data_IF_342464392398
#
_entry.id   IF_342464392398
#
_cell.length_a   1.000
_cell.length_b   1.000
_cell.length_c   1.000
_cell.angle_alpha   90.00
_cell.angle_beta   90.00
_cell.angle_gamma   90.00
#
_symmetry.space_group_name_H-M   'P 1'
#
loop_
_entity.id
_entity.type
_entity.pdbx_description
1 polymer ?
#
# COMPACT_ATOMS: atom_id res chain seq x y z
N UNK A 1 -1.35 -7.70 0.21
CA UNK A 1 0.17 -8.40 0.28
C UNK A 1 1.26 -8.03 0.63
N UNK A 2 2.19 -9.24 1.23
CA UNK A 2 3.28 -9.19 2.15
C UNK A 2 4.55 -9.03 1.27
N UNK A 3 5.68 -8.78 1.31
CA UNK A 3 6.68 -8.92 0.67
C UNK A 3 7.20 -10.49 0.46
N UNK A 4 8.07 -10.84 -0.37
CA UNK A 4 8.71 -12.34 -0.54
C UNK A 4 9.85 -12.08 0.74
N UNK A 5 9.65 -13.06 1.61
CA UNK A 5 10.82 -12.87 2.17
C UNK A 5 12.04 -12.97 1.66
N UNK A 6 11.95 -13.88 0.82
CA UNK A 6 13.54 -13.92 -0.27
C UNK A 6 14.48 -12.72 -0.76
N UNK A 7 13.63 -11.91 -1.12
CA UNK A 7 13.36 -10.68 -1.25
C UNK A 7 13.68 -9.10 -0.62
N UNK A 8 12.85 -9.56 0.52
CA UNK A 8 13.11 -8.58 1.66
C UNK A 8 14.54 -8.06 1.95
N UNK A 9 15.89 -8.89 1.77
CA UNK A 9 16.91 -8.08 2.04
C UNK A 9 17.66 -7.58 1.14
N UNK A 10 17.38 -7.63 -0.04
CA UNK A 10 18.09 -7.60 -1.22
C UNK A 10 18.56 -6.05 -1.40
N UNK A 11 19.81 -6.01 -1.55
CA UNK A 11 20.81 -4.78 -1.62
C UNK A 11 20.32 -3.79 -2.47
N UNK A 12 20.45 -2.81 -2.46
CA UNK A 12 20.23 -1.18 -3.08
C UNK A 12 20.09 -1.25 -4.68
N UNK A 13 21.54 -1.79 -4.74
CA UNK A 13 22.07 -2.17 -6.45
C UNK A 13 21.23 -3.33 -7.22
N UNK A 14 20.42 -4.18 -6.45
CA UNK A 14 19.53 -5.04 -6.50
C UNK A 14 17.95 -4.25 -7.49
N UNK A 15 17.97 -3.67 -6.22
CA UNK A 15 16.48 -2.42 -6.44
C UNK A 15 16.76 -1.70 -7.61
N UNK A 16 18.20 -1.31 -7.89
CA UNK A 16 18.34 -0.72 -8.81
C UNK A 16 18.31 -1.47 -10.23
N UNK A 17 18.68 -2.14 -10.23
CA UNK A 17 18.91 -3.16 -11.52
C UNK A 17 17.15 -3.77 -11.93
N UNK A 18 16.30 -4.32 -10.61
CA UNK A 18 14.70 -4.49 -10.94
C UNK A 18 14.24 -3.29 -11.90
N UNK A 19 14.44 -2.09 -11.04
CA UNK A 19 13.88 -0.59 -11.83
C UNK A 19 14.66 -0.36 -13.55
N UNK A 20 15.32 -0.42 -13.36
CA UNK A 20 16.28 -0.07 -15.10
C UNK A 20 15.72 -1.26 -15.77
N UNK A 21 15.73 -2.60 -15.63
CA UNK A 21 15.28 -3.47 -16.63
C UNK A 21 13.74 -3.60 -16.83
N UNK A 22 13.10 -3.04 -15.67
CA UNK A 22 11.64 -2.71 -15.94
C UNK A 22 10.93 -1.63 -16.80
N UNK A 23 12.18 -0.26 -16.63
CA UNK A 23 11.82 0.38 -17.06
C UNK A 23 12.20 0.46 -18.75
N UNK A 24 13.51 0.28 -19.03
CA UNK A 24 13.96 -0.34 -20.48
C UNK A 24 13.19 -1.47 -21.46
N UNK A 25 12.73 -2.21 -20.31
CA UNK A 25 12.21 -3.45 -21.68
C UNK A 25 11.05 -3.25 -21.51
N UNK A 26 10.26 -2.18 -20.43
CA UNK A 26 8.34 -1.81 -20.38
C UNK A 26 8.16 -2.93 -19.11
N UNK A 27 7.16 -2.81 -18.53
CA UNK A 27 6.06 -2.81 -17.32
C UNK A 27 5.55 -4.45 -18.18
N UNK A 28 5.22 -4.10 -19.25
CA UNK A 28 3.87 -4.94 -19.78
C UNK A 28 3.99 -5.59 -20.84
N UNK A 29 3.22 -6.51 -21.82
CA UNK A 29 3.15 -6.63 -23.12
C UNK A 29 2.23 -5.77 -23.87
N UNK A 30 2.50 -4.85 -24.81
CA UNK A 30 1.40 -4.43 -25.61
C UNK A 30 0.16 -5.26 -26.14
N UNK A 31 -0.54 -4.99 -25.82
CA UNK A 31 -1.87 -5.86 -26.29
C UNK A 31 -2.33 -6.71 -25.65
N UNK A 32 -1.79 -7.41 -24.33
CA UNK A 32 -1.59 -8.54 -23.79
C UNK A 32 -2.61 -8.31 -22.12
N UNK A 33 -2.55 -7.18 -22.13
CA UNK A 33 -3.13 -6.64 -20.88
C UNK A 33 -2.40 -7.08 -19.38
N UNK A 34 -0.77 -7.94 -19.63
CA UNK A 34 -0.33 -8.98 -18.24
C UNK A 34 0.12 -7.99 -18.52
N UNK A 35 0.66 -8.16 -16.62
CA UNK A 35 2.53 -7.54 -16.50
C UNK A 35 3.68 -8.94 -16.57
N UNK A 36 4.62 -7.98 -17.73
CA UNK A 36 6.00 -8.77 -17.99
C UNK A 36 6.56 -9.48 -17.20
N UNK A 37 7.08 -10.91 -17.56
CA UNK A 37 8.02 -11.82 -17.10
C UNK A 37 9.62 -11.32 -18.14
N UNK A 38 10.69 -11.88 -17.98
CA UNK A 38 11.48 -11.50 -18.13
C UNK A 38 12.77 -12.81 -18.40
N UNK A 39 13.46 -13.04 -19.67
CA UNK A 39 14.17 -13.86 -19.57
C UNK A 39 15.92 -14.05 -19.27
N UNK A 40 16.46 -14.53 -18.95
CA UNK A 40 17.85 -14.29 -18.14
C UNK A 40 18.75 -13.55 -19.46
N UNK A 41 18.45 -14.11 -20.53
CA UNK A 41 19.12 -13.99 -22.15
C UNK A 41 18.99 -12.30 -22.48
N UNK A 42 17.44 -11.90 -21.75
CA UNK A 42 16.52 -10.13 -22.40
C UNK A 42 17.52 -9.26 -21.18
N UNK A 43 18.10 -9.90 -20.22
CA UNK A 43 18.25 -9.34 -18.67
C UNK A 43 19.98 -9.02 -19.06
N UNK A 44 20.69 -10.06 -19.86
CA UNK A 44 21.98 -10.06 -19.49
C UNK A 44 22.45 -8.96 -20.63
N UNK A 45 21.69 -9.75 -21.75
CA UNK A 45 21.73 -8.78 -23.32
C UNK A 45 21.35 -6.99 -23.03
N UNK A 46 20.46 -6.86 -21.96
CA UNK A 46 20.16 -5.45 -21.83
C UNK A 46 21.16 -4.58 -21.15
N UNK A 47 22.08 -5.48 -20.24
CA UNK A 47 23.04 -4.96 -18.98
C UNK A 47 24.35 -5.12 -19.80
N UNK A 48 24.64 -5.88 -20.73
CA UNK A 48 25.92 -6.00 -21.39
C UNK A 48 25.99 -5.22 -22.76
N UNK A 49 24.95 -4.61 -22.85
CA UNK A 49 24.51 -3.27 -24.66
C UNK A 49 25.25 -2.14 -23.58
N UNK A 50 24.82 -1.88 -22.60
CA UNK A 50 25.18 -0.69 -21.96
C UNK A 50 26.09 -0.81 -21.21
N UNK A 51 26.91 -1.61 -20.97
CA UNK A 51 27.99 -1.76 -20.06
C UNK A 51 27.75 -1.78 -18.96
N UNK A 52 26.97 -2.05 -18.13
CA UNK A 52 26.50 -2.74 -17.18
C UNK A 52 27.46 -3.71 -16.86
N UNK A 53 27.87 -4.20 -15.35
CA UNK A 53 28.49 -5.32 -14.92
C UNK A 53 27.84 -6.13 -13.77
N UNK A 54 27.09 -6.93 -13.89
CA UNK A 54 26.32 -7.86 -13.08
C UNK A 54 26.33 -9.12 -12.88
N UNK A 55 26.93 -10.02 -11.83
CA UNK A 55 26.98 -11.42 -11.50
C UNK A 55 25.81 -12.06 -12.21
N UNK A 56 26.18 -13.10 -12.55
CA UNK A 56 25.15 -14.01 -12.77
C UNK A 56 23.66 -14.67 -12.06
N UNK A 57 24.46 -14.79 -11.01
CA UNK A 57 23.90 -15.04 -9.82
C UNK A 57 22.22 -14.10 -9.43
N UNK A 58 22.85 -12.44 -9.33
CA UNK A 58 21.89 -11.28 -9.29
C UNK A 58 21.14 -11.29 -10.64
N UNK A 59 21.35 -11.65 -11.80
CA UNK A 59 20.30 -11.66 -12.98
C UNK A 59 19.59 -13.00 -12.63
N UNK A 60 19.96 -13.92 -12.09
CA UNK A 60 19.17 -15.23 -11.84
C UNK A 60 18.18 -14.51 -10.75
N UNK A 61 18.48 -14.20 -9.80
CA UNK A 61 17.29 -13.47 -8.70
C UNK A 61 16.72 -12.57 -9.45
N UNK A 62 17.30 -11.62 -10.05
CA UNK A 62 15.97 -10.73 -10.95
C UNK A 62 14.98 -11.20 -11.36
N UNK A 63 15.36 -12.59 -12.46
CA UNK A 63 14.24 -13.45 -13.15
C UNK A 63 13.02 -13.75 -12.00
N UNK A 64 13.89 -14.49 -11.43
CA UNK A 64 12.94 -15.20 -10.39
C UNK A 64 11.79 -13.85 -9.48
N UNK A 65 12.32 -12.92 -9.05
CA UNK A 65 11.92 -11.76 -8.50
C UNK A 65 10.72 -11.25 -9.47
N UNK A 66 11.13 -10.88 -10.87
CA UNK A 66 10.15 -11.00 -11.97
C UNK A 66 8.81 -11.67 -12.02
N UNK A 67 9.36 -13.08 -11.90
CA UNK A 67 8.25 -13.84 -12.39
C UNK A 67 7.06 -13.97 -11.20
N UNK A 68 7.46 -13.85 -9.91
CA UNK A 68 6.87 -13.70 -8.79
C UNK A 68 6.17 -12.29 -8.71
N UNK A 69 6.66 -11.73 -9.27
CA UNK A 69 6.19 -10.16 -9.12
C UNK A 69 4.40 -9.74 -10.08
N UNK A 70 4.91 -10.74 -11.84
CA UNK A 70 3.75 -10.57 -12.69
C UNK A 70 3.19 -12.11 -12.16
N UNK A 71 3.53 -13.35 -11.43
CA UNK A 71 2.15 -14.00 -11.36
C UNK A 71 1.26 -13.11 -10.52
N UNK A 72 2.06 -12.79 -9.01
CA UNK A 72 1.41 -12.27 -8.43
C UNK A 72 -0.16 -11.07 -8.64
N UNK A 73 0.92 -10.45 -9.39
CA UNK A 73 -0.13 -8.78 -10.25
C UNK A 73 -1.03 -9.38 -11.37
N UNK A 74 -0.55 -10.55 -12.08
CA UNK A 74 -1.54 -11.13 -12.80
C UNK A 74 -2.56 -11.98 -12.29
N UNK A 75 -2.55 -12.54 -11.26
CA UNK A 75 -3.46 -13.73 -11.10
C UNK A 75 -3.82 -13.70 -9.45
N UNK A 76 -3.32 -12.55 -8.55
CA UNK A 76 -4.03 -12.19 -7.04
C UNK A 76 -4.52 -10.82 -7.32
N UNK A 77 -3.70 -9.94 -7.59
CA UNK A 77 -4.05 -8.55 -7.73
C UNK A 77 -5.07 -8.33 -8.42
N UNK A 78 -5.07 -8.97 -9.80
CA UNK A 78 -5.79 -8.65 -10.27
C UNK A 78 -7.18 -8.99 -10.11
N UNK A 79 -7.79 -10.23 -9.23
CA UNK A 79 -8.90 -10.44 -8.95
C UNK A 79 -9.11 -9.74 -8.00
N UNK A 80 -8.53 -9.13 -6.58
CA UNK A 80 -8.76 -8.72 -5.66
C UNK A 80 -9.55 -6.76 -5.50
N UNK A 81 -8.66 -6.27 -6.91
CA UNK A 81 -9.28 -5.29 -7.28
C UNK A 81 -10.89 -5.04 -7.09
N UNK A 82 -11.60 -4.07 -6.96
CA UNK A 82 -13.02 -3.59 -6.81
C UNK A 82 -13.64 -2.74 -7.97
N UNK A 83 -14.44 -2.75 -8.46
CA UNK A 83 -14.78 -1.22 -9.55
C UNK A 83 -15.57 -0.63 -8.04
N UNK A 84 -16.45 0.13 -8.90
CA UNK A 84 -17.10 1.23 -8.03
C UNK A 84 -18.26 0.30 -6.96
N UNK A 85 -18.81 -0.39 -8.05
CA UNK A 85 -20.35 -0.92 -7.71
C UNK A 85 -19.80 -2.07 -6.61
N UNK A 86 -18.62 -2.92 -6.89
CA UNK A 86 -18.26 -4.19 -5.85
C UNK A 86 -18.07 -3.74 -4.90
N UNK A 87 -16.86 -2.07 -4.52
CA UNK A 87 -16.71 -1.64 -3.52
C UNK A 87 -17.95 -1.26 -2.05
N UNK A 88 -19.26 -0.38 -3.26
CA UNK A 88 -20.52 -0.16 -2.69
C UNK A 88 -20.96 -1.14 -2.17
N UNK A 89 -21.18 -2.56 -2.88
CA UNK A 89 -21.97 -3.80 -2.36
C UNK A 89 -21.00 -4.13 -0.81
N UNK A 90 -19.83 -4.11 -1.45
CA UNK A 90 -18.99 -4.27 0.16
C UNK A 90 -19.34 -3.82 1.00
N UNK A 91 -19.72 -2.44 0.64
CA UNK A 91 -19.80 -1.06 2.05
C UNK A 91 -21.16 -1.43 2.78
N UNK A 92 -22.05 -1.59 1.95
CA UNK A 92 -23.39 -1.99 2.00
C UNK A 92 -23.87 -2.92 3.07
N UNK A 93 -23.02 -4.39 3.01
CA UNK A 93 -23.07 -5.39 3.76
C UNK A 93 -22.27 -5.16 5.23
N UNK A 94 -21.58 -3.90 4.97
CA UNK A 94 -20.74 -3.76 6.28
C UNK A 94 -21.40 -2.64 7.35
N UNK A 95 -22.16 -1.92 6.86
CA UNK A 95 -22.91 -0.78 6.96
C UNK A 95 -23.78 -0.98 7.90
N UNK A 96 -24.69 -2.46 8.33
CA UNK A 96 -25.47 -2.54 9.26
C UNK A 96 -24.44 -2.57 10.48
N UNK A 97 -23.28 -2.87 10.13
CA UNK A 97 -22.03 -3.18 11.48
C UNK A 97 -22.20 -1.35 12.27
N UNK A 98 -21.74 -0.90 11.39
CA UNK A 98 -21.47 0.36 12.04
C UNK A 98 -23.25 1.23 12.31
N UNK A 99 -23.66 0.82 11.73
CA UNK A 99 -25.38 1.38 12.31
C UNK A 99 -26.03 1.20 13.31
N UNK A 100 -25.41 -0.42 13.98
CA UNK A 100 -26.55 -1.17 14.37
C UNK A 100 -25.61 -1.19 16.37
N UNK A 101 -24.51 -1.05 15.98
CA UNK A 101 -23.88 -0.92 17.28
C UNK A 101 -22.72 0.68 17.55
N UNK A 102 -23.56 1.45 17.09
CA UNK A 102 -22.99 2.44 17.70
C UNK A 102 -21.36 2.80 17.37
N UNK A 103 -20.85 2.16 16.06
CA UNK A 103 -19.72 2.78 15.61
C UNK A 103 -19.52 4.39 15.62
N UNK A 104 -18.23 5.19 15.59
CA UNK A 104 -17.88 5.94 15.81
C UNK A 104 -17.24 6.80 14.67
N UNK A 105 -16.45 5.76 13.92
CA UNK A 105 -15.56 6.09 13.01
C UNK A 105 -17.01 6.78 11.77
N UNK A 106 -15.72 7.69 11.08
CA UNK A 106 -16.44 8.25 10.09
C UNK A 106 -16.72 7.66 9.23
N UNK A 107 -17.60 7.76 8.12
CA UNK A 107 -18.05 7.41 6.74
C UNK A 107 -17.79 8.85 5.83
N UNK A 108 -16.44 8.59 5.22
CA UNK A 108 -16.15 9.93 4.50
C UNK A 108 -16.70 9.84 3.06
N UNK A 109 -16.96 11.22 2.75
CA UNK A 109 -17.71 11.34 1.37
C UNK A 109 -16.38 11.61 0.35
N UNK A 110 -16.82 10.62 -0.87
CA UNK A 110 -15.19 11.33 -1.66
C UNK A 110 -15.89 12.78 -2.13
N UNK A 111 -14.39 12.85 -3.29
CA UNK A 111 -14.31 14.40 -3.31
C UNK A 111 -14.78 14.82 -4.72
N UNK A 112 -15.90 13.94 -5.68
CA UNK A 112 -16.47 14.29 -6.64
C UNK A 112 -17.72 14.93 -6.25
N UNK A 113 -18.54 15.42 -7.21
CA UNK A 113 -19.19 16.45 -7.18
C UNK A 113 -20.65 15.91 -7.99
N UNK A 114 -21.64 16.37 -7.81
CA UNK A 114 -23.33 16.30 -8.04
C UNK A 114 -23.65 14.88 -8.22
N UNK A 115 -24.11 14.35 -8.97
CA UNK A 115 -24.44 12.63 -9.03
C UNK A 115 -23.22 11.41 -8.69
N UNK A 116 -21.85 11.64 -8.41
CA UNK A 116 -20.96 11.07 -8.63
C UNK A 116 -20.41 11.08 -6.80
N UNK A 117 -20.95 12.53 -5.87
CA UNK A 117 -20.77 12.36 -4.96
C UNK A 117 -21.61 11.29 -3.65
N UNK A 118 -21.07 10.83 -3.17
CA UNK A 118 -20.83 9.34 -2.78
C UNK A 118 -19.64 8.85 -1.60
N UNK A 119 -20.51 8.06 -0.55
CA UNK A 119 -19.23 7.50 0.40
C UNK A 119 -18.06 6.98 -0.34
N UNK A 120 -17.52 7.65 0.36
CA UNK A 120 -15.50 6.94 -0.15
C UNK A 120 -15.49 5.51 0.26
N UNK A 121 -16.20 4.69 -0.87
CA UNK A 121 -16.51 3.55 0.12
C UNK A 121 -15.53 2.10 0.71
N UNK A 122 -14.27 2.36 0.02
CA UNK A 122 -13.07 1.63 0.55
C UNK A 122 -12.77 2.42 1.55
N UNK A 123 -12.65 3.53 1.72
CA UNK A 123 -11.99 4.30 3.32
C UNK A 123 -13.21 4.00 4.32
N UNK A 124 -14.78 3.83 4.03
CA UNK A 124 -15.35 3.79 5.03
C UNK A 124 -15.54 2.09 5.01
N UNK A 125 -15.59 1.16 4.44
CA UNK A 125 -14.65 -0.34 4.85
C UNK A 125 -13.61 -0.28 5.88
N UNK A 126 -12.26 0.51 5.36
CA UNK A 126 -11.30 -0.07 6.50
C UNK A 126 -11.87 0.85 7.92
N UNK A 127 -12.34 2.20 7.45
CA UNK A 127 -12.77 2.59 9.44
C UNK A 127 -13.44 1.37 9.89
N UNK A 128 -14.79 1.19 9.64
CA UNK A 128 -15.52 0.25 10.05
C UNK A 128 -14.84 -1.28 10.23
N UNK A 129 -14.13 -1.89 9.48
CA UNK A 129 -13.44 -2.69 9.98
C UNK A 129 -12.53 -2.52 11.11
N UNK A 130 -11.62 -1.18 11.20
CA UNK A 130 -10.58 -0.88 12.70
C UNK A 130 -11.48 -1.09 13.86
N UNK A 131 -12.89 -0.11 13.81
CA UNK A 131 -13.29 -0.01 15.39
C UNK A 131 -13.76 -1.22 15.43
N UNK A 132 -14.26 -2.35 14.37
CA UNK A 132 -14.67 -3.54 14.98
C UNK A 132 -13.68 -4.40 15.48
N UNK A 133 -12.37 -4.49 14.98
CA UNK A 133 -11.44 -5.01 15.37
C UNK A 133 -10.72 -4.28 17.17
N UNK A 134 -10.54 -3.40 17.23
CA UNK A 134 -10.44 -2.87 18.24
C UNK A 134 -11.18 -3.11 19.46
N UNK A 135 -12.72 -3.16 19.04
CA UNK A 135 -13.93 -3.15 20.22
C UNK A 135 -14.03 -4.37 20.46
N UNK A 136 -13.51 -5.46 19.63
CA UNK A 136 -13.64 -7.45 19.75
C UNK A 136 -12.49 -7.28 20.59
N UNK A 137 -11.28 -6.34 20.40
CA UNK A 137 -9.72 -6.78 21.23
C UNK A 137 -10.53 -6.28 22.75
N UNK A 138 -11.17 -5.70 23.31
CA UNK A 138 -11.21 -5.01 24.55
C UNK A 138 -10.60 -4.00 24.90
N UNK A 139 -9.79 -3.21 24.02
CA UNK A 139 -8.56 -1.85 24.47
C UNK A 139 -10.13 -1.12 23.93
N UNK A 140 -11.00 -0.79 23.93
CA UNK A 140 -11.76 0.16 23.77
C UNK A 140 -12.65 0.65 25.19
N UNK A 141 -12.29 2.28 25.45
CA UNK A 141 -12.61 2.95 26.20
C UNK A 141 -13.74 3.27 26.56
N UNK A 142 -14.27 3.42 25.33
CA UNK A 142 -15.44 3.99 24.64
C UNK A 142 -15.12 5.11 23.64
N UNK A 143 -13.84 5.38 23.43
CA UNK A 143 -13.01 6.61 22.23
C UNK A 143 -13.14 5.24 21.48
N UNK A 144 -13.14 6.33 20.51
CA UNK A 144 -12.61 5.59 19.22
C UNK A 144 -11.55 4.73 18.70
N UNK A 145 -10.63 5.06 19.61
CA UNK A 145 -9.06 3.96 19.83
C UNK A 145 -8.18 4.13 18.65
N UNK A 146 -8.58 4.91 17.33
CA UNK A 146 -7.63 5.11 16.60
C UNK A 146 -7.70 7.24 15.94
N UNK A 147 -7.00 7.52 15.03
CA UNK A 147 -7.17 8.80 14.61
C UNK A 147 -7.55 8.22 13.02
N UNK A 148 -9.13 8.55 12.44
CA UNK A 148 -9.67 8.15 10.96
C UNK A 148 -9.82 9.05 10.51
N UNK A 149 -9.23 10.23 10.67
CA UNK A 149 -9.18 11.25 9.61
C UNK A 149 -8.03 12.60 10.06
N UNK A 150 -6.67 11.90 10.47
CA UNK A 150 -5.67 12.91 10.95
C UNK A 150 -5.41 13.72 10.61
N UNK A 151 -5.70 15.03 11.39
CA UNK A 151 -5.59 16.96 10.59
C UNK A 151 -4.05 17.48 10.78
N UNK A 152 -3.35 16.44 11.60
CA UNK A 152 -1.83 16.58 11.66
C UNK A 152 -0.68 15.91 10.73
N UNK A 153 0.72 16.14 11.06
CA UNK A 153 1.67 15.20 11.22
C UNK A 153 1.72 14.13 12.17
N UNK A 154 2.40 12.93 11.84
CA UNK A 154 3.11 12.21 12.77
C UNK A 154 4.17 12.80 13.27
N UNK A 155 4.23 12.53 14.34
CA UNK A 155 5.32 12.89 15.37
C UNK A 155 5.78 11.73 15.70
N UNK A 156 7.10 11.72 16.02
CA UNK A 156 7.49 10.09 17.35
C UNK A 156 8.35 10.74 18.31
N UNK A 157 7.90 10.71 19.63
CA UNK A 157 9.13 11.20 20.63
C UNK A 157 9.42 10.14 21.46
N UNK A 158 10.91 10.57 21.69
CA UNK A 158 11.52 9.37 22.66
C UNK A 158 10.75 9.61 23.93
N UNK A 159 11.10 8.51 25.08
CA UNK A 159 10.27 8.18 26.54
C UNK A 159 10.56 9.46 27.50
N UNK A 160 11.89 10.41 26.53
CA UNK A 160 11.78 11.67 27.71
C UNK A 160 11.11 13.34 27.01
N UNK A 161 9.70 12.56 25.68
CA UNK A 161 9.08 13.97 25.30
C UNK A 161 10.03 14.22 24.17
N UNK A 162 11.21 14.30 23.68
CA UNK A 162 11.78 15.16 22.81
C UNK A 162 11.52 14.32 21.50
N UNK A 163 10.78 15.24 20.39
CA UNK A 163 10.58 14.99 19.06
C UNK A 163 12.17 14.42 18.26
N UNK A 164 12.17 13.36 17.95
CA UNK A 164 12.93 12.49 17.10
C UNK A 164 12.97 12.61 15.71
N UNK A 165 11.32 12.53 15.03
CA UNK A 165 11.16 12.44 13.83
C UNK A 165 9.63 12.49 13.76
N UNK A 166 9.10 13.72 12.31
CA UNK A 166 7.85 13.93 11.74
C UNK A 166 7.58 13.34 10.43
N UNK A 167 6.06 13.09 9.69
CA UNK A 167 6.02 12.91 8.73
C UNK A 167 6.38 14.12 7.83
N UNK A 168 6.46 13.98 6.18
CA UNK A 168 6.35 15.25 5.78
C UNK A 168 4.80 15.68 5.22
N UNK A 169 3.93 14.77 5.50
CA UNK A 169 2.72 14.42 4.97
C UNK A 169 1.44 13.81 5.96
N UNK A 170 0.38 14.91 5.88
CA UNK A 170 -0.23 13.66 6.87
C UNK A 170 -0.67 12.21 6.08
N UNK A 171 -1.05 11.41 6.63
CA UNK A 171 -1.78 10.29 6.20
C UNK A 171 -3.56 9.83 6.38
N UNK A 172 -4.29 8.89 6.00
CA UNK A 172 -5.50 8.91 5.94
C UNK A 172 -6.05 8.28 7.36
N UNK A 173 -4.59 7.81 8.23
CA UNK A 173 -5.38 6.75 9.48
C UNK A 173 -3.86 6.54 10.32
N UNK A 174 -4.20 6.94 11.24
CA UNK A 174 -3.03 5.92 12.30
C UNK A 174 -3.87 5.06 13.59
N UNK A 175 -3.13 4.43 14.04
CA UNK A 175 -3.27 3.79 15.30
C UNK A 175 -2.06 4.22 16.35
N UNK A 176 -2.17 4.53 17.73
CA UNK A 176 -3.53 4.72 18.35
C UNK A 176 -3.83 6.09 17.96
N UNK A 177 -2.68 7.09 17.09
CA UNK A 177 -3.07 8.10 17.32
C UNK A 177 -1.87 8.91 16.35
N UNK A 178 -1.90 9.72 15.73
CA UNK A 178 -0.64 10.67 14.77
C UNK A 178 0.64 10.93 16.13
N UNK A 179 0.64 10.67 17.19
CA UNK A 179 1.40 11.02 18.04
C UNK A 179 2.38 9.24 18.37
N UNK A 180 3.37 9.20 18.65
CA UNK A 180 4.42 7.78 18.37
C UNK A 180 2.87 6.64 17.98
N UNK A 181 2.32 7.10 16.93
CA UNK A 181 2.19 5.41 16.04
C UNK A 181 2.32 4.24 16.08
N UNK A 182 1.69 3.46 16.14
CA UNK A 182 2.22 1.72 16.19
C UNK A 182 1.96 1.34 14.45
N UNK A 183 1.05 1.76 13.95
CA UNK A 183 0.84 1.47 12.69
C UNK A 183 -0.04 3.08 12.32
N UNK A 184 0.92 3.31 10.62
CA UNK A 184 0.06 4.43 9.89
C UNK A 184 -0.66 4.16 8.40
N UNK A 185 -1.32 4.57 7.83
CA UNK A 185 -2.04 3.99 6.70
C UNK A 185 -2.25 5.03 5.69
N UNK A 186 -2.09 4.65 4.44
CA UNK A 186 -2.76 5.72 3.10
C UNK A 186 -3.50 5.02 2.45
N UNK A 187 -4.54 5.75 1.83
CA UNK A 187 -5.53 4.82 0.89
C UNK A 187 -5.71 5.63 -0.16
N UNK A 188 -5.56 4.37 -1.16
CA UNK A 188 -5.77 5.09 -2.90
C UNK A 188 -6.68 5.03 -3.67
N UNK A 189 -8.32 5.04 -3.16
CA UNK A 189 -9.31 4.74 -3.95
C UNK A 189 -9.67 5.68 -5.35
N UNK A 190 -9.83 5.06 -6.33
CA UNK A 190 -9.69 6.24 -7.33
C UNK A 190 -10.93 5.23 -8.30
N UNK A 191 -12.13 5.18 -7.77
CA UNK A 191 -12.90 4.93 -9.07
C UNK A 191 -13.38 5.59 -9.56
N UNK A 192 -13.59 6.76 -9.20
CA UNK A 192 -13.75 7.88 -10.24
C UNK A 192 -12.72 8.87 -10.86
N UNK A 193 -11.59 8.61 -11.38
CA UNK A 193 -10.20 9.08 -11.32
C UNK A 193 -11.06 9.67 -12.96
N UNK A 194 -10.76 10.66 -13.32
CA UNK A 194 -10.85 11.26 -14.60
C UNK A 194 -9.82 11.71 -15.38
N UNK A 195 -8.96 11.64 -14.27
CA UNK A 195 -7.60 11.99 -15.08
C UNK A 195 -6.28 10.65 -14.40
N UNK A 196 -6.05 9.90 -15.47
CA UNK A 196 -4.91 9.40 -15.10
C UNK A 196 -3.48 10.08 -15.10
N UNK A 197 -2.37 9.44 -14.30
CA UNK A 197 -0.64 9.97 -14.64
C UNK A 197 -0.72 10.95 -13.39
N UNK A 198 -0.50 11.82 -12.74
CA UNK A 198 -0.22 12.67 -11.74
C UNK A 198 -0.06 11.74 -10.68
N UNK A 199 -1.91 11.91 -10.51
CA UNK A 199 -2.45 11.40 -9.12
C UNK A 199 -1.93 9.71 -8.98
N UNK A 200 -1.68 8.80 -9.80
CA UNK A 200 -1.47 7.51 -9.16
C UNK A 200 0.47 7.36 -9.15
N UNK A 201 0.96 7.94 -10.01
CA UNK A 201 2.31 8.42 -9.98
C UNK A 201 2.58 9.19 -8.63
N UNK A 202 1.97 10.02 -8.10
CA UNK A 202 2.13 10.96 -6.77
C UNK A 202 1.88 9.77 -5.60
N UNK A 203 0.85 9.03 -5.43
CA UNK A 203 0.87 7.73 -4.76
C UNK A 203 1.76 7.28 -4.80
N UNK A 204 2.53 6.79 -5.64
CA UNK A 204 3.65 5.69 -5.67
C UNK A 204 4.97 6.55 -4.85
N UNK A 205 4.74 7.36 -5.63
CA UNK A 205 6.25 8.26 -4.86
C UNK A 205 6.39 8.81 -3.91
N UNK A 206 4.92 9.20 -3.21
CA UNK A 206 4.89 9.95 -1.59
C UNK A 206 5.09 8.22 -1.12
N UNK A 207 4.52 7.11 -1.55
CA UNK A 207 4.64 6.15 -0.56
C UNK A 207 5.59 5.53 -0.71
N UNK A 208 6.35 5.52 -1.11
CA UNK A 208 7.93 6.06 -1.24
C UNK A 208 8.63 6.31 -0.43
N UNK A 209 8.56 7.95 -0.53
CA UNK A 209 8.95 8.67 0.25
C UNK A 209 9.28 8.61 1.92
N UNK A 210 7.67 8.53 1.77
CA UNK A 210 7.38 7.82 3.59
C UNK A 210 8.00 6.61 3.94
N UNK A 211 8.55 5.91 3.11
CA UNK A 211 8.45 4.56 3.73
C UNK A 211 10.51 5.05 3.93
N UNK A 212 11.03 5.67 3.42
CA UNK A 212 12.07 6.38 3.67
C UNK A 212 12.24 6.97 5.00
N UNK A 213 11.55 8.33 5.13
CA UNK A 213 11.21 8.83 6.20
C UNK A 213 10.87 8.01 7.49
N UNK A 214 10.03 6.81 7.50
CA UNK A 214 9.60 6.11 8.67
C UNK A 214 11.02 4.77 9.05
N UNK A 215 11.63 4.59 8.11
CA UNK A 215 12.87 3.93 8.43
C UNK A 215 13.55 4.28 8.93
N UNK A 216 13.91 5.83 8.83
CA UNK A 216 14.76 6.79 9.41
C UNK A 216 14.45 7.20 10.57
N UNK A 217 13.12 7.56 10.82
CA UNK A 217 12.60 7.41 12.26
C UNK A 217 12.66 6.39 12.89
N UNK A 218 12.47 4.79 12.57
CA UNK A 218 12.57 3.72 12.92
C UNK A 218 13.56 3.86 13.49
N UNK A 219 15.11 3.86 12.87
CA UNK A 219 16.15 3.56 13.51
C UNK A 219 16.83 4.74 14.38
N UNK A 220 16.59 5.76 14.28
CA UNK A 220 16.45 6.89 15.47
C UNK A 220 16.12 6.50 16.37
N UNK A 221 14.62 5.71 16.45
CA UNK A 221 13.54 6.17 17.99
C UNK A 221 14.09 5.27 18.32
N UNK A 222 14.47 3.15 17.64
CA UNK A 222 14.03 2.51 18.34
C UNK A 222 12.88 1.62 18.00
N UNK A 223 11.88 2.87 18.08
CA UNK A 223 10.32 2.39 17.57
C UNK A 223 10.09 2.25 16.35
N UNK A 224 9.77 0.69 16.24
CA UNK A 224 8.68 0.51 14.42
C UNK A 224 7.91 1.26 14.45
N UNK A 225 7.68 1.68 13.16
CA UNK A 225 6.15 2.26 12.66
C UNK A 225 5.54 1.34 11.23
N UNK A 226 4.33 0.72 11.40
CA UNK A 226 4.18 -0.22 10.87
C UNK A 226 3.55 0.80 9.39
N UNK A 227 4.08 0.61 8.32
CA UNK A 227 2.98 1.45 7.14
C UNK A 227 2.58 0.64 6.41
N UNK A 228 0.96 1.02 5.90
CA UNK A 228 0.51 0.15 5.49
C UNK A 228 -0.01 1.30 4.03
N UNK A 229 -0.22 0.12 3.10
CA UNK A 229 -0.75 1.48 1.77
C UNK A 229 -1.68 0.74 1.60
N UNK A 230 -3.12 1.09 1.34
CA UNK A 230 -4.23 0.53 0.76
C UNK A 230 -4.04 1.06 -0.68
N UNK A 231 -5.15 -0.10 -1.19
CA UNK A 231 -5.18 0.49 -3.33
C UNK A 231 -6.44 0.23 -3.03
N UNK A 232 -7.70 0.88 -3.96
CA UNK A 232 -8.84 0.05 -4.75
C UNK A 232 -8.55 1.08 -5.91
N UNK A 233 -10.01 0.23 -7.12
CA UNK A 233 -9.94 0.78 -8.24
C UNK A 233 -9.70 -0.19 -9.15
N UNK A 234 -10.32 -1.35 -9.89
CA UNK A 234 -9.82 -2.39 -11.07
C UNK A 234 -9.79 -1.22 -12.09
N UNK A 235 -10.31 0.16 -12.60
CA UNK A 235 -9.46 0.19 -13.67
C UNK A 235 -9.04 0.93 -13.72
N UNK A 236 -8.71 1.79 -12.63
CA UNK A 236 -7.05 3.11 -12.47
C UNK A 236 -5.85 1.64 -12.14
N UNK A 237 -5.83 1.40 -11.12
CA UNK A 237 -4.86 0.25 -10.98
C UNK A 237 -4.69 -1.05 -12.33
N UNK A 238 -5.49 -1.68 -12.41
CA UNK A 238 -5.02 -2.97 -13.36
C UNK A 238 -4.90 -1.88 -15.16
N UNK A 239 -6.55 -1.35 -15.16
CA UNK A 239 -6.45 -1.58 -16.53
C UNK A 239 -5.44 -0.19 -16.68
N UNK A 240 -5.40 1.03 -16.30
CA UNK A 240 -4.25 2.21 -16.87
C UNK A 240 -3.17 2.16 -16.01
N UNK A 241 -2.94 1.39 -15.23
CA UNK A 241 -1.72 1.44 -13.95
C UNK A 241 -0.96 0.17 -13.51
N UNK A 242 -0.90 -0.63 -14.28
CA UNK A 242 0.14 -2.24 -14.08
C UNK A 242 1.49 -1.61 -13.86
N UNK A 243 2.33 -0.57 -14.40
CA UNK A 243 3.42 -0.15 -14.24
C UNK A 243 3.68 0.19 -12.55
N UNK A 244 2.71 1.04 -12.23
CA UNK A 244 2.40 1.79 -11.25
C UNK A 244 2.36 0.27 -10.27
N UNK A 245 1.20 -0.59 -10.05
CA UNK A 245 1.48 -1.66 -9.39
C UNK A 245 2.33 -2.15 -9.42
N UNK A 246 3.23 -3.09 -10.38
CA UNK A 246 4.74 -3.59 -10.29
C UNK A 246 5.75 -2.52 -9.48
N UNK A 247 5.66 -1.26 -9.24
CA UNK A 247 6.70 -0.31 -8.84
C UNK A 247 6.23 -0.38 -7.02
N UNK A 248 4.96 -0.28 -6.70
CA UNK A 248 4.28 -0.64 -5.37
C UNK A 248 5.12 -2.28 -4.87
N UNK A 249 4.84 -3.14 -5.98
CA UNK A 249 5.59 -4.09 -5.36
C UNK A 249 6.93 -4.12 -5.02
N UNK A 250 7.57 -3.83 -6.08
CA UNK A 250 8.89 -3.35 -5.60
C UNK A 250 9.44 -2.76 -4.04
N UNK A 251 8.58 -1.52 -3.60
CA UNK A 251 8.53 -0.83 -2.62
C UNK A 251 8.10 -1.46 -1.63
N UNK A 252 7.17 -2.59 -1.69
CA UNK A 252 6.87 -2.88 -0.49
C UNK A 252 7.93 -4.67 -0.37
N UNK A 253 8.85 -5.36 -1.41
CA UNK A 253 10.16 -6.00 -1.80
C UNK A 253 10.95 -4.89 -1.03
N UNK A 254 11.65 -3.70 -1.01
CA UNK A 254 12.88 -3.04 -0.44
C UNK A 254 12.47 -2.76 0.71
N UNK A 255 11.03 -3.13 1.29
CA UNK A 255 10.96 -2.57 2.69
C UNK A 255 10.59 -1.18 3.00
N UNK A 256 10.00 -0.59 1.86
CA UNK A 256 9.50 0.83 2.49
C UNK A 256 7.93 0.84 2.76
N UNK A 257 7.33 -0.49 2.42
CA UNK A 257 5.94 -0.38 3.13
C UNK A 257 6.00 -1.79 3.32
N UNK A 258 5.16 -1.98 4.39
CA UNK A 258 5.61 -3.49 5.42
C UNK A 258 4.40 -4.12 5.01
N UNK A 259 3.00 -3.69 4.40
CA UNK A 259 1.77 -3.91 3.57
C UNK A 259 1.33 -3.54 2.72
N UNK A 260 0.90 -4.27 1.77
CA UNK A 260 0.13 -3.67 0.80
C UNK A 260 -1.20 -4.24 0.15
N UNK A 261 -2.48 -3.98 0.86
CA UNK A 261 -3.95 -4.55 0.81
C UNK A 261 -4.50 -4.11 -0.20
N UNK A 262 -5.08 -5.15 -0.75
CA UNK A 262 -5.37 -4.09 -2.16
C UNK A 262 -7.03 -4.54 -2.40
N UNK A 263 -7.56 -3.74 -2.47
CA UNK A 263 -9.36 -4.40 -2.92
C UNK A 263 -9.86 -5.21 -1.67
N UNK A 264 -10.59 -6.21 -2.27
CA UNK A 264 -11.06 -7.37 -1.77
C UNK A 264 -10.15 -8.01 -0.30
N UNK A 265 -9.17 -7.72 -0.26
CA UNK A 265 -7.81 -8.66 1.02
C UNK A 265 -8.01 -7.93 2.24
N UNK A 266 -8.84 -6.42 1.79
CA UNK A 266 -9.28 -5.80 3.18
C UNK A 266 -10.09 -6.18 4.30
N UNK A 267 -11.09 -7.22 3.36
CA UNK A 267 -11.76 -7.94 4.71
C UNK A 267 -11.37 -8.93 5.35
N UNK A 268 -10.17 -9.04 5.23
CA UNK A 268 -9.44 -10.67 5.82
C UNK A 268 -8.11 -10.16 6.67
N UNK A 269 -7.33 -9.24 5.69
CA UNK A 269 -6.08 -8.81 6.16
C UNK A 269 -5.82 -7.85 6.87
N UNK A 270 -6.46 -7.18 7.02
CA UNK A 270 -7.02 -5.95 7.51
C UNK A 270 -7.12 -6.34 9.22
N UNK A 271 -8.18 -6.57 9.43
CA UNK A 271 -8.40 -7.50 10.87
C UNK A 271 -7.15 -8.21 11.68
N UNK A 272 -6.44 -9.11 10.63
CA UNK A 272 -5.56 -9.82 11.24
C UNK A 272 -4.47 -9.33 11.36
N UNK A 273 -3.21 -8.14 10.33
CA UNK A 273 -3.09 -7.14 10.56
C UNK A 273 -2.86 -6.58 12.05
N UNK A 274 -4.37 -5.75 12.27
CA UNK A 274 -4.35 -4.70 13.44
C UNK A 274 -4.28 -5.89 14.31
N UNK A 275 -4.82 -6.69 14.57
CA UNK A 275 -4.60 -7.34 15.49
C UNK A 275 -3.25 -7.66 16.41
N UNK A 276 -2.45 -8.20 15.19
CA UNK A 276 -1.36 -8.77 15.84
C UNK A 276 -0.42 -7.20 15.68
N UNK A 277 -0.92 -6.23 16.12
CA UNK A 277 -0.22 -4.84 16.24
C UNK A 277 -0.62 -4.61 17.62
N UNK A 278 -1.80 -5.07 18.16
CA UNK A 278 -2.74 -4.60 19.03
C UNK A 278 -1.83 -5.43 20.65
N UNK A 279 -1.95 -6.67 20.09
CA UNK A 279 -1.72 -7.69 20.78
C UNK A 279 -0.17 -7.55 20.86
#
# INVERSE_FOLDING_TARGET
MQAFPEFRHMPTPFWAMVKYVSETLGYTIRGQGIVRTYSIDEIDRLLSQNGIVVGYETIESAKQYFDMRANLLNHQVQRNLMNSEAAKETFERLYPLHRDNDFKCKLPMNKQKGAMKQVAFFTAIINILTEDTLRRSSISDGSLGFNDDPRGLVYVFDDNKHIIGASSRRFDGAYPNILNPRIVWEIKEYYYATTFGSRVADGVYETQLDGFEFRDISQRSGKPITHVFFLDAYKTWWVDGKSYLCRIVDILNSGLVDEVIVGREVLDRWPKLLKSIIE
#
